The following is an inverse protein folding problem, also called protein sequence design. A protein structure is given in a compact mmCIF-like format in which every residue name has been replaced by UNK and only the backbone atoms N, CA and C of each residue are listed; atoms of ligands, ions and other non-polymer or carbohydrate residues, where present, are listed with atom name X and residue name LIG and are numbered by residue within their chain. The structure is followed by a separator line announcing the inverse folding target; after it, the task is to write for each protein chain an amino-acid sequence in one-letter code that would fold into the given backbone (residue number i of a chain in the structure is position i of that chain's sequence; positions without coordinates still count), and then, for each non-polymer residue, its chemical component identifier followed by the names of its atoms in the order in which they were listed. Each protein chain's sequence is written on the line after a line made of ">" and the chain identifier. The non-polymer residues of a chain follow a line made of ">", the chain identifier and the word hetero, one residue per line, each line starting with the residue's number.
data_IF_673193083218
#
_entry.id   IF_673193083218
#
_cell.length_a   1.000
_cell.length_b   1.000
_cell.length_c   1.000
_cell.angle_alpha   90.00
_cell.angle_beta   90.00
_cell.angle_gamma   90.00
#
_symmetry.space_group_name_H-M   'P 1'
#
loop_
_entity.id
_entity.type
_entity.pdbx_description
1 polymer ?
#
# COMPACT_ATOMS: atom_id res chain seq x y z
N UNK A 1 -42.63 46.40 8.45
CA UNK A 1 -41.99 45.14 9.02
C UNK A 1 -42.18 43.84 8.73
N UNK A 2 -40.87 43.41 8.18
CA UNK A 2 -40.57 42.11 7.45
C UNK A 2 -39.27 41.10 8.53
N UNK A 3 -39.82 39.94 9.00
CA UNK A 3 -39.11 39.15 9.92
C UNK A 3 -39.07 37.62 9.33
N UNK A 4 -38.09 37.82 8.27
CA UNK A 4 -38.09 36.38 7.72
C UNK A 4 -36.48 36.98 7.07
N UNK A 5 -36.13 36.32 7.62
CA UNK A 5 -34.26 35.95 7.09
C UNK A 5 -33.18 35.85 8.03
N UNK A 6 -33.08 35.09 8.86
CA UNK A 6 -31.25 34.12 9.74
C UNK A 6 -32.09 32.72 9.90
N UNK A 7 -31.79 31.67 9.27
CA UNK A 7 -32.03 30.39 9.39
C UNK A 7 -31.25 29.71 8.45
N UNK A 8 -29.82 30.09 7.77
CA UNK A 8 -28.66 29.12 7.52
C UNK A 8 -27.37 29.23 7.92
N UNK A 9 -27.23 29.11 8.69
CA UNK A 9 -25.66 28.54 9.52
C UNK A 9 -25.69 27.71 10.42
N UNK A 10 -25.65 26.26 10.34
CA UNK A 10 -24.75 25.07 11.37
C UNK A 10 -25.10 24.09 10.90
N UNK A 11 -23.96 23.29 9.75
CA UNK A 11 -23.52 22.53 8.96
C UNK A 11 -22.11 22.47 9.69
N UNK A 12 -22.09 22.22 11.45
CA UNK A 12 -21.00 21.79 11.92
C UNK A 12 -20.54 20.56 11.00
N UNK A 13 -19.62 20.46 10.10
CA UNK A 13 -19.29 18.81 8.98
C UNK A 13 -18.23 18.69 10.86
N UNK A 14 -18.96 17.89 11.59
CA UNK A 14 -17.93 17.03 12.13
C UNK A 14 -17.09 16.06 11.22
N UNK A 15 -15.84 16.69 10.87
CA UNK A 15 -14.56 15.90 10.37
C UNK A 15 -14.15 15.59 11.67
N UNK A 16 -14.92 14.20 12.24
CA UNK A 16 -13.60 13.52 12.86
C UNK A 16 -12.46 13.41 12.69
N UNK A 17 -11.21 13.63 12.80
CA UNK A 17 -9.93 13.44 12.86
C UNK A 17 -9.82 11.40 12.85
N UNK A 18 -10.29 11.17 11.26
CA UNK A 18 -9.75 10.06 11.01
C UNK A 18 -8.70 9.38 11.76
N UNK A 19 -8.53 8.49 12.90
CA UNK A 19 -7.22 8.08 13.50
C UNK A 19 -6.38 7.99 12.60
N UNK A 20 -5.67 8.31 11.53
CA UNK A 20 -4.44 7.83 10.49
C UNK A 20 -3.62 6.92 11.08
N UNK A 21 -3.68 6.60 12.40
CA UNK A 21 -2.62 5.55 13.19
C UNK A 21 -3.30 4.60 14.19
N UNK A 22 -4.31 3.81 13.96
CA UNK A 22 -4.93 2.76 14.58
C UNK A 22 -3.83 1.83 13.39
N UNK A 23 -2.90 1.37 14.12
CA UNK A 23 -1.97 0.30 13.61
C UNK A 23 -2.76 -0.88 13.49
N UNK A 24 -3.99 -0.80 12.78
CA UNK A 24 -4.18 -2.43 12.19
C UNK A 24 -3.12 -3.44 11.51
N UNK A 25 -2.99 -4.37 12.46
CA UNK A 25 -1.26 -5.20 11.94
C UNK A 25 -2.10 -5.69 10.24
N UNK A 26 -1.23 -5.69 9.96
CA UNK A 26 -0.51 -5.72 8.27
C UNK A 26 -1.24 -7.25 8.13
N UNK A 27 -1.97 -6.99 6.71
CA UNK A 27 -2.95 -8.07 6.29
C UNK A 27 -2.21 -9.00 5.34
N UNK A 28 -2.12 -10.01 5.84
CA UNK A 28 -1.45 -10.95 4.88
C UNK A 28 -1.51 -11.31 3.70
N UNK A 29 -1.15 -10.99 2.53
CA UNK A 29 -1.17 -11.16 1.08
C UNK A 29 -1.96 -12.50 0.90
N UNK A 30 -2.70 -12.80 -0.29
CA UNK A 30 -3.73 -14.10 -0.88
C UNK A 30 -1.80 -14.55 -1.68
N UNK A 31 -2.08 -15.46 -1.48
CA UNK A 31 -0.71 -16.31 -2.57
C UNK A 31 -1.24 -16.49 -3.96
N UNK A 32 -0.74 -15.95 -4.87
CA UNK A 32 -1.44 -15.54 -6.34
C UNK A 32 -1.56 -14.16 -6.72
N UNK A 33 -2.12 -13.78 -5.69
CA UNK A 33 -3.23 -12.21 -5.88
C UNK A 33 -2.06 -11.29 -6.08
N UNK A 34 -2.43 -10.50 -6.97
CA UNK A 34 -1.24 -9.43 -7.29
C UNK A 34 -2.13 -8.02 -6.90
N UNK A 35 -1.63 -7.49 -5.98
CA UNK A 35 -2.25 -6.23 -5.20
C UNK A 35 -1.39 -5.21 -6.17
N UNK A 36 -2.29 -4.25 -6.94
CA UNK A 36 -2.08 -3.35 -7.27
C UNK A 36 -2.27 -2.05 -6.44
N UNK A 37 -0.89 -1.36 -5.85
CA UNK A 37 -1.24 0.40 -5.48
C UNK A 37 -1.42 1.46 -6.08
N UNK A 38 -2.45 2.44 -6.08
CA UNK A 38 -2.36 3.43 -7.04
C UNK A 38 -1.43 4.61 -6.33
N UNK A 39 -1.43 4.74 -4.87
CA UNK A 39 -0.60 5.16 -4.09
C UNK A 39 0.03 4.58 -3.18
N UNK A 40 1.47 4.27 -2.60
CA UNK A 40 2.62 3.84 -1.56
C UNK A 40 2.53 5.09 -0.85
N UNK A 41 2.02 5.35 0.64
CA UNK A 41 2.13 5.82 1.67
C UNK A 41 3.51 5.74 2.22
N UNK A 42 3.35 4.56 2.90
CA UNK A 42 4.71 3.83 3.78
C UNK A 42 5.23 2.66 3.55
N UNK A 43 6.59 2.41 3.30
CA UNK A 43 6.53 1.20 3.31
C UNK A 43 8.10 1.44 3.94
N UNK A 44 8.32 -0.39 4.75
CA UNK A 44 8.72 -0.51 5.64
C UNK A 44 9.31 -2.00 5.33
N UNK A 45 10.69 -1.74 5.62
CA UNK A 45 11.55 -3.07 5.35
C UNK A 45 11.74 -4.14 6.92
N UNK A 46 11.92 -5.86 7.01
CA UNK A 46 12.26 -6.29 7.96
C UNK A 46 13.56 -7.05 7.61
N UNK A 47 13.80 -8.12 8.33
CA UNK A 47 14.62 -9.04 7.65
C UNK A 47 14.38 -10.15 6.33
N UNK A 48 13.34 -10.29 6.43
CA UNK A 48 12.41 -11.20 5.94
C UNK A 48 11.22 -10.85 5.22
N UNK A 49 10.83 -9.87 5.42
CA UNK A 49 9.18 -9.23 5.16
C UNK A 49 9.30 -7.69 4.92
N UNK A 50 8.72 -7.22 4.34
CA UNK A 50 8.45 -5.91 4.20
C UNK A 50 7.23 -5.23 4.17
N UNK A 51 6.38 -4.33 4.67
CA UNK A 51 5.29 -3.60 4.77
C UNK A 51 4.99 -2.64 3.72
N UNK A 52 3.89 -2.72 2.86
CA UNK A 52 3.26 -1.92 2.07
C UNK A 52 2.13 -1.20 2.70
N UNK A 53 2.47 0.06 2.64
CA UNK A 53 0.98 0.81 2.94
C UNK A 53 0.56 1.80 1.84
N UNK A 54 -0.70 1.97 1.32
CA UNK A 54 -0.87 2.35 0.15
C UNK A 54 -2.44 1.80 -0.39
N UNK A 55 -3.03 3.47 -1.22
CA UNK A 55 -4.36 2.49 -1.74
C UNK A 55 -4.13 1.80 -2.93
N UNK A 56 -5.38 0.62 -2.78
CA UNK A 56 -5.29 -0.23 -4.01
C UNK A 56 -6.09 0.75 -4.92
N UNK A 57 -5.92 0.29 -6.60
CA UNK A 57 -6.79 0.30 -7.52
C UNK A 57 -8.28 -0.09 -7.28
N UNK A 58 -8.99 1.15 -7.22
CA UNK A 58 -10.20 0.96 -7.11
C UNK A 58 -10.74 1.13 -5.78
N UNK A 59 -9.84 1.36 -4.59
CA UNK A 59 -10.30 1.45 -3.43
C UNK A 59 -10.06 3.16 -2.62
N UNK A 60 -10.63 3.59 -1.73
CA UNK A 60 -10.50 5.63 -1.60
C UNK A 60 -10.05 4.95 0.08
N UNK A 61 -9.45 3.68 0.58
CA UNK A 61 -8.94 3.77 1.68
C UNK A 61 -7.93 3.01 1.67
N UNK A 62 -6.58 3.49 2.45
CA UNK A 62 -5.30 2.99 2.43
C UNK A 62 -5.60 1.54 3.15
N UNK A 63 -4.40 0.57 2.90
CA UNK A 63 -4.03 -0.71 3.46
C UNK A 63 -3.14 -0.69 3.84
N UNK A 64 -2.42 -2.15 4.77
CA UNK A 64 -0.95 -2.26 4.57
C UNK A 64 -1.13 -3.93 4.35
N UNK A 65 -0.41 -4.13 3.57
CA UNK A 65 0.20 -5.33 3.40
C UNK A 65 1.53 -5.65 4.27
N UNK A 66 1.87 -6.53 4.29
CA UNK A 66 2.96 -7.97 4.94
C UNK A 66 2.91 -8.81 3.96
N UNK A 67 4.08 -8.91 3.31
CA UNK A 67 4.73 -9.39 1.98
C UNK A 67 5.82 -10.02 2.40
N UNK A 68 5.93 -11.77 1.97
CA UNK A 68 7.22 -12.34 2.54
C UNK A 68 8.10 -12.26 1.29
N UNK A 69 9.54 -11.79 1.54
CA UNK A 69 10.80 -11.49 0.86
C UNK A 69 11.07 -13.01 0.04
N UNK A 70 10.76 -14.10 0.31
CA UNK A 70 11.15 -15.90 0.33
C UNK A 70 12.60 -15.86 1.00
N UNK A 71 12.53 -17.20 1.44
CA UNK A 71 13.97 -17.37 1.85
C UNK A 71 13.90 -18.92 2.66
N UNK A 72 13.91 -20.31 2.29
CA UNK A 72 14.52 -21.15 3.19
C UNK A 72 15.87 -21.46 1.94
N UNK A 73 17.61 -21.83 2.80
CA UNK A 73 18.56 -22.25 2.34
C UNK A 73 19.42 -21.56 1.06
N UNK A 74 19.15 -20.78 0.55
CA UNK A 74 19.85 -20.19 -0.48
C UNK A 74 19.84 -18.08 -0.49
N UNK A 75 20.19 -18.06 0.55
CA UNK A 75 19.82 -16.29 1.18
C UNK A 75 20.27 -15.50 0.07
N UNK A 76 20.74 -15.61 -0.87
CA UNK A 76 21.26 -14.52 -2.23
C UNK A 76 20.25 -14.28 -2.85
N UNK A 77 19.90 -14.53 -3.42
CA UNK A 77 19.00 -14.88 -4.65
C UNK A 77 17.44 -13.75 -4.35
N UNK A 78 17.02 -14.21 -3.39
CA UNK A 78 15.39 -13.77 -2.98
C UNK A 78 15.70 -12.44 -2.16
N UNK A 79 17.54 -12.37 -1.99
CA UNK A 79 17.42 -10.99 -1.50
C UNK A 79 17.71 -9.95 -2.12
N UNK A 80 18.23 -9.91 -3.31
CA UNK A 80 18.49 -8.96 -4.66
C UNK A 80 16.89 -9.07 -5.28
N UNK A 81 16.13 -9.55 -5.58
CA UNK A 81 14.70 -9.81 -5.70
C UNK A 81 14.01 -8.46 -4.68
N UNK A 82 14.07 -8.98 -3.85
CA UNK A 82 13.57 -8.08 -2.32
C UNK A 82 14.21 -6.34 -2.58
N UNK A 83 15.08 -6.72 -2.67
CA UNK A 83 15.88 -5.23 -2.89
C UNK A 83 15.81 -4.35 -3.86
N UNK A 84 15.16 -4.96 -5.24
CA UNK A 84 15.03 -4.58 -6.56
C UNK A 84 13.42 -3.72 -5.99
N UNK A 85 12.61 -4.71 -5.69
CA UNK A 85 11.49 -4.56 -5.49
C UNK A 85 11.33 -3.16 -4.09
N UNK A 86 11.78 -2.87 -3.50
CA UNK A 86 12.04 -1.79 -2.33
C UNK A 86 12.07 -0.21 -3.36
N UNK A 87 13.01 -0.14 -3.89
CA UNK A 87 13.79 0.66 -5.09
C UNK A 87 12.01 1.22 -6.00
N UNK A 88 11.43 0.02 -6.10
CA UNK A 88 10.34 0.39 -7.06
C UNK A 88 9.62 1.18 -5.83
N UNK A 89 9.00 0.15 -4.91
CA UNK A 89 8.37 1.14 -4.06
C UNK A 89 8.38 2.24 -3.71
N UNK A 90 9.99 2.68 -2.98
CA UNK A 90 10.50 4.24 -2.47
C UNK A 90 10.06 5.23 -3.84
N UNK A 91 10.31 4.52 -5.23
CA UNK A 91 9.86 5.09 -6.50
C UNK A 91 8.32 6.02 -6.16
N UNK A 92 7.97 4.97 -6.43
CA UNK A 92 6.28 5.07 -6.01
C UNK A 92 5.84 6.26 -4.89
N UNK A 93 6.70 5.88 -4.01
CA UNK A 93 6.19 7.08 -2.77
C UNK A 93 6.62 8.46 -2.60
N UNK A 94 7.82 8.80 -3.66
CA UNK A 94 8.44 9.46 -4.07
C UNK A 94 7.41 10.68 -5.06
N UNK A 95 6.54 10.02 -5.83
CA UNK A 95 5.62 10.46 -6.72
C UNK A 95 4.15 9.82 -7.10
N UNK A 96 3.25 9.93 -5.91
CA UNK A 96 1.68 9.53 -5.52
C UNK A 96 1.42 9.73 -7.66
N UNK A 97 0.61 8.90 -7.27
CA UNK A 97 -0.16 8.93 -8.39
C UNK A 97 0.36 9.14 -9.92
N UNK A 98 1.84 9.26 -10.05
CA UNK A 98 2.73 8.73 -11.38
C UNK A 98 2.97 7.45 -11.97
N UNK A 99 3.17 6.53 -10.93
CA UNK A 99 2.92 4.99 -10.76
C UNK A 99 1.87 4.19 -10.43
N UNK A 100 1.83 3.14 -10.79
CA UNK A 100 1.62 1.74 -10.26
C UNK A 100 2.29 1.13 -9.61
N UNK A 101 2.37 0.89 -8.46
CA UNK A 101 3.60 -0.67 -8.14
C UNK A 101 2.44 -1.54 -7.70
N UNK A 102 3.27 -2.90 -8.30
CA UNK A 102 2.28 -4.03 -8.04
C UNK A 102 3.25 -5.46 -7.54
N UNK A 103 2.08 -5.77 -6.47
CA UNK A 103 3.09 -7.22 -6.10
C UNK A 103 2.22 -8.10 -6.02
N UNK A 104 3.14 -9.55 -6.51
CA UNK A 104 2.60 -10.52 -6.64
C UNK A 104 3.52 -11.77 -5.68
N UNK A 105 3.09 -12.40 -4.41
CA UNK A 105 3.82 -13.13 -4.13
C UNK A 105 3.96 -14.70 -4.40
N UNK A 106 3.78 -14.79 -5.62
CA UNK A 106 3.74 -16.05 -6.12
C UNK A 106 2.73 -17.27 -5.32
N UNK A 107 2.58 -18.46 -6.10
CA UNK A 107 1.32 -19.41 -5.54
C UNK A 107 1.99 -20.41 -4.66
N UNK A 108 3.73 -20.31 -4.46
CA UNK A 108 4.63 -21.70 -4.18
C UNK A 108 5.64 -21.42 -4.53
N UNK A 109 6.85 -22.47 -4.37
CA UNK A 109 7.67 -22.95 -4.88
C UNK A 109 8.41 -22.54 -6.51
N UNK A 110 7.18 -22.77 -7.41
CA UNK A 110 7.83 -22.71 -8.60
C UNK A 110 7.11 -21.18 -9.08
N UNK A 111 6.79 -20.31 -8.81
CA UNK A 111 6.51 -19.04 -8.95
C UNK A 111 6.92 -17.85 -7.85
N UNK A 112 8.14 -17.20 -8.45
CA UNK A 112 8.74 -16.23 -7.47
C UNK A 112 7.65 -15.40 -7.60
N UNK A 113 8.08 -14.02 -6.28
CA UNK A 113 7.54 -13.37 -5.85
C UNK A 113 7.90 -12.09 -7.59
N UNK A 114 6.87 -11.30 -7.72
CA UNK A 114 6.76 -10.52 -8.67
C UNK A 114 6.62 -9.22 -8.71
N UNK A 115 7.65 -8.11 -8.36
CA UNK A 115 7.23 -6.91 -8.11
C UNK A 115 7.28 -5.99 -9.81
N UNK A 116 6.30 -4.64 -9.98
CA UNK A 116 5.88 -4.26 -11.37
C UNK A 116 6.08 -2.99 -10.64
N UNK A 117 6.79 -2.02 -11.80
CA UNK A 117 6.29 -0.43 -11.46
C UNK A 117 5.63 0.21 -12.95
N UNK A 118 4.49 0.47 -12.80
CA UNK A 118 3.64 0.62 -14.20
C UNK A 118 3.22 2.38 -14.75
N UNK A 119 4.08 3.31 -15.19
CA UNK A 119 3.57 4.69 -15.64
C UNK A 119 2.01 4.70 -15.63
N UNK A 120 1.25 5.61 -15.20
CA UNK A 120 0.21 6.13 -15.52
C UNK A 120 0.37 7.42 -16.55
#
# INVERSE_FOLDING_TARGET
>A
MSPLRALALLATLSLAPSTAGAKTPPEQPVPGVTYVFASVDAYTVDLASFDVTGTLVGESTPRTFSFWAGGTSDSASNSVEASRCDRLALIAMTRPGRYLFSWNEGNGYTSLPKCTLTRQ
#
